data_IF_878513388387
#
_entry.id   IF_878513388387
#
_cell.length_a   1.000
_cell.length_b   1.000
_cell.length_c   1.000
_cell.angle_alpha   90.00
_cell.angle_beta   90.00
_cell.angle_gamma   90.00
#
_symmetry.space_group_name_H-M   'P 1'
#
loop_
_entity.id
_entity.type
_entity.pdbx_description
1 polymer ?
#
# COMPACT_ATOMS: atom_id res chain seq x y z
N UNK A 1 6.20 -5.86 -20.90
CA UNK A 1 6.45 -5.25 -20.48
C UNK A 1 5.64 -5.36 -18.41
N UNK A 2 6.80 -5.14 -17.50
CA UNK A 2 6.36 -5.55 -16.20
C UNK A 2 6.70 -4.80 -15.28
N UNK A 3 5.22 -3.82 -15.51
CA UNK A 3 5.32 -2.77 -14.50
C UNK A 3 4.81 -3.33 -12.73
N UNK A 4 5.19 -2.37 -12.52
CA UNK A 4 5.33 -1.56 -10.57
C UNK A 4 6.14 -3.39 -10.10
N UNK A 5 7.54 -4.09 -10.79
CA UNK A 5 8.14 -5.70 -10.18
C UNK A 5 8.80 -4.84 -9.12
N UNK A 6 9.14 -3.59 -9.22
CA UNK A 6 10.29 -3.56 -7.66
C UNK A 6 9.40 -3.59 -6.54
N UNK A 7 8.24 -2.86 -6.40
CA UNK A 7 7.21 -2.83 -5.43
C UNK A 7 6.56 -4.14 -4.85
N UNK A 8 6.50 -5.13 -6.69
CA UNK A 8 5.80 -6.42 -6.18
C UNK A 8 6.67 -7.14 -5.36
N UNK A 9 7.62 -7.20 -5.85
CA UNK A 9 8.75 -8.04 -5.29
C UNK A 9 9.28 -7.80 -3.76
N UNK A 10 9.22 -6.35 -3.70
CA UNK A 10 9.58 -6.27 -2.14
C UNK A 10 8.21 -6.71 -1.49
N UNK A 11 6.94 -6.66 -1.51
CA UNK A 11 5.57 -6.47 -1.09
C UNK A 11 6.08 -8.48 -0.58
N UNK A 12 5.83 -8.99 -1.33
CA UNK A 12 6.80 -10.86 -1.53
C UNK A 12 7.83 -10.97 -0.56
N UNK A 13 8.89 -9.92 -0.62
CA UNK A 13 9.80 -10.34 0.90
C UNK A 13 9.07 -10.00 2.03
N UNK A 14 8.16 -9.02 2.07
CA UNK A 14 7.61 -8.88 3.63
C UNK A 14 6.82 -10.08 3.93
N UNK A 15 5.96 -11.08 2.76
CA UNK A 15 5.11 -11.78 3.00
C UNK A 15 6.22 -13.12 3.33
N UNK A 16 7.23 -13.00 2.59
CA UNK A 16 8.33 -14.23 3.27
C UNK A 16 8.98 -14.18 4.75
N UNK A 17 9.10 -12.98 5.09
CA UNK A 17 9.61 -12.15 6.08
C UNK A 17 8.66 -12.58 7.51
N UNK A 18 7.39 -12.09 7.41
CA UNK A 18 6.89 -12.95 8.17
C UNK A 18 5.52 -13.67 8.31
N UNK A 19 6.12 -15.01 6.88
CA UNK A 19 5.90 -16.59 7.59
C UNK A 19 7.29 -17.02 8.34
N UNK A 20 8.02 -16.23 8.47
CA UNK A 20 9.22 -17.29 9.31
C UNK A 20 9.32 -16.38 10.34
N UNK A 21 9.11 -15.06 10.81
CA UNK A 21 8.88 -14.47 12.45
C UNK A 21 7.79 -15.46 12.50
N UNK A 22 6.61 -15.49 12.23
CA UNK A 22 5.33 -16.81 12.65
C UNK A 22 5.14 -18.05 12.59
N UNK A 23 6.54 -18.21 13.67
CA UNK A 23 5.96 -19.98 14.01
C UNK A 23 5.04 -20.19 14.58
N UNK A 24 3.68 -21.04 14.65
CA UNK A 24 2.44 -21.29 14.82
C UNK A 24 1.64 -20.29 15.22
N UNK A 25 0.76 -20.19 16.23
CA UNK A 25 -0.36 -18.97 16.45
C UNK A 25 0.52 -18.00 17.51
N UNK A 26 0.52 -16.40 16.77
CA UNK A 26 0.93 -15.64 17.64
C UNK A 26 0.42 -14.19 17.36
N UNK A 27 0.06 -13.40 18.61
CA UNK A 27 -0.54 -12.54 18.94
C UNK A 27 0.63 -11.67 18.33
N UNK A 28 0.27 -10.43 17.20
CA UNK A 28 0.97 -9.04 17.00
C UNK A 28 0.61 -7.96 18.06
N UNK A 29 1.47 -7.62 19.01
CA UNK A 29 1.87 -6.44 19.58
C UNK A 29 2.56 -5.52 19.03
N UNK A 30 2.74 -4.07 19.57
CA UNK A 30 2.77 -3.17 18.66
C UNK A 30 4.41 -3.40 18.02
N UNK A 31 5.41 -3.59 19.19
CA UNK A 31 6.58 -4.09 19.01
C UNK A 31 7.08 -4.79 17.90
N UNK A 32 6.56 -6.39 18.11
CA UNK A 32 6.43 -6.92 16.57
C UNK A 32 6.08 -6.66 15.55
N UNK A 33 4.95 -5.75 15.61
CA UNK A 33 4.58 -5.32 14.36
C UNK A 33 5.75 -4.10 13.73
N UNK A 34 6.33 -3.11 14.46
CA UNK A 34 7.41 -2.20 14.34
C UNK A 34 8.26 -3.05 13.89
N UNK A 35 9.12 -4.26 14.40
CA UNK A 35 10.00 -5.07 13.81
C UNK A 35 9.67 -5.70 12.44
N UNK A 36 8.72 -6.18 12.57
CA UNK A 36 8.39 -6.86 11.35
C UNK A 36 8.25 -5.67 9.96
N UNK A 37 7.46 -4.65 10.31
CA UNK A 37 7.66 -3.59 9.51
C UNK A 37 8.54 -2.81 8.87
N UNK A 38 9.63 -2.43 10.02
CA UNK A 38 10.72 -1.42 9.99
C UNK A 38 11.15 -1.77 8.35
N UNK A 39 11.58 -2.75 7.85
CA UNK A 39 11.99 -3.10 6.82
C UNK A 39 11.64 -2.81 5.25
N UNK A 40 10.02 -2.92 5.72
CA UNK A 40 8.81 -2.91 4.17
C UNK A 40 9.10 -1.64 4.37
N UNK A 41 9.04 -0.32 4.66
CA UNK A 41 9.00 1.07 5.14
C UNK A 41 9.96 1.77 4.20
N UNK A 42 11.01 1.01 4.47
CA UNK A 42 12.64 1.36 3.77
C UNK A 42 12.05 1.06 2.22
N UNK A 43 11.95 -0.30 2.20
CA UNK A 43 11.99 -0.90 1.06
C UNK A 43 10.53 -0.15 -0.31
N UNK A 44 9.25 0.51 0.81
CA UNK A 44 8.75 1.48 -0.33
C UNK A 44 8.84 2.58 -0.44
N UNK A 45 10.02 3.44 0.04
CA UNK A 45 10.90 4.17 0.24
C UNK A 45 11.69 4.17 -1.33
N UNK A 46 12.56 2.51 -1.09
CA UNK A 46 13.54 2.28 -2.11
C UNK A 46 12.83 2.32 -3.43
N UNK A 47 11.18 2.14 -3.27
CA UNK A 47 10.21 1.62 -4.76
C UNK A 47 9.56 3.15 -5.39
N UNK A 48 10.55 4.35 -4.98
CA UNK A 48 9.60 5.64 -5.01
C UNK A 48 8.33 5.64 -5.08
N UNK A 49 7.65 5.22 -3.66
CA UNK A 49 6.71 5.72 -3.23
C UNK A 49 7.12 6.85 -1.85
N UNK A 50 6.23 7.87 -2.25
CA UNK A 50 6.05 8.94 -1.32
C UNK A 50 6.38 8.48 0.06
N UNK A 51 6.58 9.44 1.08
CA UNK A 51 6.66 9.18 2.45
C UNK A 51 5.54 9.25 2.93
N UNK A 52 4.89 10.04 2.44
CA UNK A 52 3.55 10.32 3.07
C UNK A 52 2.97 9.07 3.17
N UNK A 53 2.81 8.28 1.79
CA UNK A 53 1.74 7.15 1.25
C UNK A 53 2.36 5.50 1.47
N UNK A 54 4.20 5.92 2.42
CA UNK A 54 4.77 4.70 2.86
C UNK A 54 4.31 4.50 4.26
N UNK A 55 4.46 5.69 5.04
CA UNK A 55 3.33 5.73 6.48
C UNK A 55 2.49 5.37 6.78
N UNK A 56 1.23 5.95 5.64
CA UNK A 56 0.18 5.31 5.68
C UNK A 56 0.28 4.29 5.49
N UNK A 57 0.78 3.62 4.28
CA UNK A 57 0.56 1.93 4.05
C UNK A 57 0.52 1.30 5.82
N UNK A 58 2.13 1.67 6.44
CA UNK A 58 2.21 1.30 7.04
C UNK A 58 1.21 1.11 8.48
N UNK A 59 0.74 2.03 8.90
CA UNK A 59 0.10 2.47 9.39
C UNK A 59 -1.22 1.75 9.80
N UNK A 60 -1.66 1.66 8.48
CA UNK A 60 -2.77 0.75 8.10
C UNK A 60 -2.75 -0.98 8.27
N UNK A 61 -1.49 -0.91 8.23
CA UNK A 61 -1.12 -2.62 8.13
C UNK A 61 -1.03 -3.19 9.77
N UNK A 62 -0.78 -2.00 10.32
CA UNK A 62 -0.39 -2.12 12.16
C UNK A 62 -1.67 -2.20 12.27
N UNK A 63 -2.80 -1.26 12.16
CA UNK A 63 -3.58 -1.30 12.97
C UNK A 63 -5.11 -2.37 12.21
N UNK A 64 -4.88 -2.80 11.02
CA UNK A 64 -5.41 -4.17 10.67
C UNK A 64 -4.66 -5.27 11.12
N UNK A 65 -3.47 -5.59 12.12
CA UNK A 65 -2.99 -6.59 12.42
C UNK A 65 -2.47 -6.74 13.61
N UNK A 66 -2.89 -5.40 14.16
CA UNK A 66 -2.99 -5.19 16.07
C UNK A 66 -3.96 -6.37 16.80
N UNK A 67 -3.09 -6.85 18.03
CA UNK A 67 -4.14 -7.77 18.71
C UNK A 67 -4.46 -9.11 18.28
N UNK A 68 -4.35 -9.40 16.81
CA UNK A 68 -5.02 -10.09 15.95
C UNK A 68 -4.13 -11.65 16.30
N UNK A 69 -4.48 -12.77 16.46
CA UNK A 69 -4.48 -14.39 16.47
C UNK A 69 -3.84 -14.54 15.03
N UNK A 70 -2.72 -14.87 14.61
CA UNK A 70 -2.78 -14.85 13.15
C UNK A 70 -2.26 -16.13 12.63
N UNK A 71 -2.22 -17.42 12.50
CA UNK A 71 -1.97 -18.37 11.50
C UNK A 71 -1.59 -18.30 10.55
N UNK A 72 0.32 -18.89 10.24
CA UNK A 72 1.18 -18.65 9.29
C UNK A 72 0.80 -18.72 7.87
N UNK A 73 -0.52 -19.53 7.97
CA UNK A 73 -0.57 -20.12 6.55
C UNK A 73 -2.13 -18.24 5.90
N UNK A 74 -2.84 -18.06 6.61
CA UNK A 74 -3.52 -16.65 7.12
C UNK A 74 -2.80 -14.80 6.75
N UNK A 75 -1.52 -15.14 7.14
CA UNK A 75 -1.03 -13.71 7.27
C UNK A 75 -0.93 -13.42 5.59
N UNK A 76 -0.30 -14.12 4.66
CA UNK A 76 0.08 -13.70 3.62
C UNK A 76 -1.39 -12.72 2.69
N UNK A 77 -2.17 -13.36 2.83
CA UNK A 77 -3.88 -12.99 2.64
C UNK A 77 -4.40 -11.71 3.10
N UNK A 78 -3.94 -11.67 4.64
CA UNK A 78 -4.19 -10.69 5.37
C UNK A 78 -3.23 -9.43 4.81
N UNK A 79 -2.20 -9.51 5.21
CA UNK A 79 -1.28 -8.45 4.69
C UNK A 79 -1.39 -8.06 2.78
N UNK A 80 -1.67 -9.00 2.07
CA UNK A 80 -2.01 -8.79 0.60
C UNK A 80 -3.56 -7.80 0.80
N UNK A 81 -4.44 -7.99 1.60
CA UNK A 81 -5.71 -7.60 1.67
C UNK A 81 -5.73 -6.60 2.20
N UNK A 82 -4.96 -6.18 3.22
CA UNK A 82 -4.63 -4.82 4.13
C UNK A 82 -3.54 -3.89 3.46
N UNK A 83 -2.90 -3.87 2.40
CA UNK A 83 -2.04 -3.52 1.00
C UNK A 83 -3.37 -2.84 0.09
N UNK A 84 -4.15 -3.66 -0.22
CA UNK A 84 -4.79 -3.53 -1.36
C UNK A 84 -6.22 -2.59 -1.10
N UNK A 85 -6.36 -2.58 0.24
CA UNK A 85 -7.18 -1.64 1.53
C UNK A 85 -7.02 -0.70 1.01
N UNK A 86 -5.79 -0.18 1.60
CA UNK A 86 -4.84 1.45 1.83
C UNK A 86 -4.45 1.81 0.48
N UNK A 87 -4.22 0.98 -0.11
CA UNK A 87 -4.23 1.27 -2.27
C UNK A 87 -5.61 2.37 -2.37
N UNK A 88 -6.68 1.54 -2.35
CA UNK A 88 -7.40 1.72 -2.56
C UNK A 88 -8.13 3.64 -1.94
N UNK A 89 -7.69 3.51 -0.79
CA UNK A 89 -8.15 4.32 -0.45
C UNK A 89 -6.93 5.63 -0.64
N UNK A 90 -5.93 5.50 -0.91
CA UNK A 90 -4.58 6.86 -1.81
C UNK A 90 -5.60 6.62 -2.75
N UNK A 91 -5.95 5.88 -3.67
CA UNK A 91 -6.73 6.43 -5.39
C UNK A 91 -7.83 6.78 -4.97
N UNK A 92 -8.24 7.91 -5.60
CA UNK A 92 -9.76 8.58 -5.15
C UNK A 92 -10.79 7.54 -6.20
N UNK A 93 -11.78 7.11 -5.38
CA UNK A 93 -12.78 6.27 -6.11
C UNK A 93 -13.41 6.44 -7.42
N UNK A 94 -13.21 7.70 -7.97
CA UNK A 94 -14.04 8.41 -8.61
C UNK A 94 -13.57 9.42 -9.68
N UNK A 95 -12.78 9.18 -10.34
CA UNK A 95 -12.36 9.96 -11.66
C UNK A 95 -13.32 10.87 -12.04
N UNK A 96 -12.92 12.21 -12.33
CA UNK A 96 -14.00 13.33 -12.88
C UNK A 96 -14.54 13.13 -14.14
N UNK A 97 -15.57 13.01 -14.38
CA UNK A 97 -16.49 12.46 -15.54
C UNK A 97 -16.37 13.90 -16.42
N UNK A 98 -15.25 14.10 -17.49
CA UNK A 98 -14.72 15.10 -18.39
C UNK A 98 -15.66 15.19 -19.17
N UNK A 99 -16.04 13.86 -19.71
CA UNK A 99 -16.91 14.42 -20.66
C UNK A 99 -18.46 14.89 -20.67
N UNK A 100 -19.25 14.87 -19.36
CA UNK A 100 -19.83 15.85 -18.24
C UNK A 100 -19.80 17.38 -18.15
N UNK A 101 -18.64 17.64 -17.62
CA UNK A 101 -17.85 18.69 -17.46
C UNK A 101 -17.78 19.41 -18.73
N UNK A 102 -16.89 19.17 -20.07
CA UNK A 102 -17.32 19.97 -21.35
C UNK A 102 -18.36 19.92 -21.72
N UNK A 103 -19.44 19.63 -21.62
CA UNK A 103 -20.61 19.59 -21.97
C UNK A 103 -22.05 20.48 -21.04
N UNK A 104 -20.98 21.15 -19.94
CA UNK A 104 -21.87 22.04 -19.15
C UNK A 104 -21.19 23.81 -19.40
N UNK A 105 -20.01 23.62 -20.29
CA UNK A 105 -19.58 24.70 -20.30
C UNK A 105 -18.92 24.66 -21.88
N UNK A 106 -19.15 26.14 -22.88
CA UNK A 106 -18.76 26.23 -23.85
C UNK A 106 -18.04 27.59 -23.92
N UNK A 107 -16.64 28.01 -24.50
CA UNK A 107 -15.66 27.12 -24.21
C UNK A 107 -15.69 26.44 -23.44
N UNK A 108 -14.97 25.12 -23.06
CA UNK A 108 -14.15 24.68 -22.12
C UNK A 108 -13.09 24.27 -22.33
N UNK A 109 -11.90 25.21 -21.18
CA UNK A 109 -10.71 25.32 -21.26
C UNK A 109 -9.83 24.32 -20.76
N UNK A 110 -9.20 23.00 -20.87
CA UNK A 110 -8.03 22.67 -20.40
C UNK A 110 -6.95 23.40 -20.54
N UNK A 111 -6.23 23.57 -19.19
CA UNK A 111 -4.47 23.63 -18.89
C UNK A 111 -3.59 22.26 -18.57
N UNK A 112 -3.14 22.37 -19.53
CA UNK A 112 -1.94 20.95 -18.92
C UNK A 112 -0.50 21.84 -18.25
N UNK A 113 -0.31 21.38 -16.66
CA UNK A 113 0.76 21.74 -16.39
C UNK A 113 1.99 20.65 -15.83
N UNK A 114 2.82 21.17 -16.16
CA UNK A 114 3.72 19.74 -15.65
C UNK A 114 5.33 20.69 -15.99
N UNK A 115 6.82 20.25 -15.44
CA UNK A 115 8.02 20.40 -15.47
C UNK A 115 8.21 19.72 -17.05
N UNK A 116 9.50 20.43 -17.40
CA UNK A 116 9.84 19.65 -19.15
C UNK A 116 10.37 18.46 -19.06
N UNK A 117 9.18 17.64 -19.62
CA UNK A 117 10.11 16.07 -19.52
C UNK A 117 8.96 15.25 -18.74
#
# INVERSE_FOLDING_TARGET
MKLFNLLKRKISEVEEKTKAFLKGEVILDDKKLDELFSGFEIALLESDVALEVSEKIIADLKESLHGRKIKQGEVENLIRQSLRSSLREIFPPKPAKLVELVRSKKPYVIAFVGVNG
#
